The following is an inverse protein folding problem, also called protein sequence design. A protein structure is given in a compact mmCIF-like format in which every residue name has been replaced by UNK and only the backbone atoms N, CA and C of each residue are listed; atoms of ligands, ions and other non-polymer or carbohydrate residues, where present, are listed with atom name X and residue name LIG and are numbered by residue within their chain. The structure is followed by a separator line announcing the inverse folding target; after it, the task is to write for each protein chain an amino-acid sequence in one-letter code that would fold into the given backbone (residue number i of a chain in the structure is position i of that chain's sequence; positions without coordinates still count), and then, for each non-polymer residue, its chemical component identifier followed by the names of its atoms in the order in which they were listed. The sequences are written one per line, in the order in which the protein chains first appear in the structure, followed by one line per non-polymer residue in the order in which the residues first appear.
data_IF_412994725244
#
_entry.id   IF_412994725244
#
_cell.length_a   1.000
_cell.length_b   1.000
_cell.length_c   1.000
_cell.angle_alpha   90.00
_cell.angle_beta   90.00
_cell.angle_gamma   90.00
#
_symmetry.space_group_name_H-M   'P 1'
#
loop_
_entity.id
_entity.type
_entity.pdbx_description
1 polymer ?
#
# COMPACT_ATOMS: atom_id res chain seq x y z
N UNK A 1 18.77 10.77 -3.52
CA UNK A 1 18.21 9.90 -3.87
C UNK A 1 16.90 9.98 -3.40
N UNK A 2 16.07 9.66 -3.59
CA UNK A 2 14.27 10.40 -3.08
C UNK A 2 13.66 9.40 -2.04
N UNK A 3 14.18 9.63 -1.32
CA UNK A 3 14.25 8.16 -0.42
C UNK A 3 12.53 8.38 -0.38
N UNK A 4 11.65 7.11 -0.48
CA UNK A 4 10.30 7.75 -0.98
C UNK A 4 9.63 7.56 0.86
N UNK A 5 8.38 7.79 1.11
CA UNK A 5 7.93 8.15 2.28
C UNK A 5 7.00 6.75 2.74
N UNK A 6 7.84 6.04 4.01
CA UNK A 6 6.85 5.16 4.66
C UNK A 6 5.89 5.74 5.55
N UNK A 7 4.76 5.55 5.49
CA UNK A 7 3.70 5.25 5.95
C UNK A 7 3.29 3.86 6.48
N UNK A 8 3.10 4.23 8.01
CA UNK A 8 2.67 2.84 8.74
C UNK A 8 1.13 2.66 9.05
N UNK A 9 0.22 3.83 8.87
CA UNK A 9 -1.01 3.50 8.89
C UNK A 9 -2.00 3.06 7.24
N UNK A 10 -0.72 3.27 6.16
CA UNK A 10 -1.22 2.93 5.33
C UNK A 10 -0.69 1.40 4.98
N UNK A 11 0.97 1.47 5.53
CA UNK A 11 0.82 -0.09 5.51
C UNK A 11 -0.08 -0.79 5.87
N UNK A 12 -0.48 -0.73 7.01
CA UNK A 12 -1.32 -1.67 7.64
C UNK A 12 -2.55 -1.92 7.25
N UNK A 13 -3.51 -0.93 6.67
CA UNK A 13 -4.66 -0.94 5.67
C UNK A 13 -4.22 -1.95 4.72
N UNK A 14 -3.60 -1.34 3.83
CA UNK A 14 -3.44 -2.77 2.75
C UNK A 14 -2.75 -3.98 3.24
N UNK A 15 -2.10 -4.16 4.13
CA UNK A 15 -1.75 -5.69 4.96
C UNK A 15 -3.57 -6.48 5.36
N UNK A 16 -4.30 -5.33 5.82
CA UNK A 16 -5.60 -5.85 5.70
C UNK A 16 -6.49 -6.40 5.12
N UNK A 17 -6.59 -5.07 4.26
CA UNK A 17 -7.36 -5.33 2.65
C UNK A 17 -6.75 -6.56 1.92
N UNK A 18 -5.54 -6.22 1.17
CA UNK A 18 -5.20 -6.98 0.07
C UNK A 18 -4.77 -8.83 0.85
N UNK A 19 -4.86 -9.25 -0.50
CA UNK A 19 -4.36 -10.50 -0.20
C UNK A 19 -2.80 -10.89 -0.72
N UNK A 20 -2.52 -11.91 -0.11
CA UNK A 20 -0.85 -12.44 -0.06
C UNK A 20 -0.23 -12.50 -1.36
N UNK A 21 -1.29 -12.82 -2.67
CA UNK A 21 -0.69 -13.05 -3.93
C UNK A 21 -0.60 -11.59 -4.65
N UNK A 22 -1.67 -10.80 -4.18
CA UNK A 22 -1.61 -9.19 -4.54
C UNK A 22 -0.40 -8.57 -3.99
N UNK A 23 -0.07 -8.55 -2.76
CA UNK A 23 0.91 -8.38 -2.58
C UNK A 23 2.27 -8.72 -2.60
N UNK A 24 2.57 -9.72 -3.21
CA UNK A 24 3.64 -10.24 -3.71
C UNK A 24 3.84 -9.66 -4.85
N UNK A 25 2.56 -9.93 -6.04
CA UNK A 25 2.95 -9.06 -7.15
C UNK A 25 3.21 -7.70 -7.14
N UNK A 26 2.64 -7.10 -6.11
CA UNK A 26 2.13 -5.59 -6.55
C UNK A 26 3.83 -4.75 -5.68
N UNK A 27 4.54 -5.68 -4.65
CA UNK A 27 5.43 -4.92 -3.90
C UNK A 27 6.85 -5.57 -4.32
N UNK A 28 6.53 -6.73 -4.30
CA UNK A 28 7.73 -7.81 -5.07
C UNK A 28 8.52 -8.24 -3.90
N UNK A 29 7.74 -7.98 -2.82
CA UNK A 29 8.24 -8.64 -1.30
C UNK A 29 8.05 -9.86 -1.21
N UNK A 30 9.10 -10.72 -0.89
CA UNK A 30 8.69 -12.04 -0.22
C UNK A 30 7.63 -12.41 0.18
N UNK A 31 6.87 -13.68 0.22
CA UNK A 31 5.91 -14.22 0.43
C UNK A 31 5.80 -14.66 1.89
N UNK A 32 6.66 -15.12 2.44
CA UNK A 32 7.23 -15.79 3.90
C UNK A 32 7.41 -14.06 4.75
N UNK A 33 8.04 -12.50 4.07
CA UNK A 33 7.93 -11.50 4.44
C UNK A 33 5.99 -10.94 4.57
N UNK A 34 4.94 -10.84 3.84
CA UNK A 34 3.80 -10.59 3.57
C UNK A 34 3.39 -11.57 4.46
N UNK A 35 3.77 -12.91 4.60
CA UNK A 35 2.73 -13.83 5.62
C UNK A 35 2.92 -13.30 7.08
N UNK A 36 4.61 -13.16 7.03
CA UNK A 36 4.73 -12.84 8.59
C UNK A 36 4.00 -11.50 9.00
N UNK A 37 3.92 -10.69 8.00
CA UNK A 37 3.21 -9.19 9.03
C UNK A 37 1.85 -9.27 9.12
N UNK A 38 1.07 -9.99 7.82
CA UNK A 38 -0.27 -10.61 8.32
C UNK A 38 -0.85 -10.97 9.40
N UNK A 39 -0.03 -12.14 9.37
CA UNK A 39 0.11 -12.91 11.05
C UNK A 39 0.01 -11.85 12.29
N UNK A 40 0.88 -11.16 12.13
CA UNK A 40 1.30 -10.03 13.37
C UNK A 40 2.81 -10.85 13.79
N UNK A 41 3.15 -11.86 13.58
CA UNK A 41 4.04 -12.62 14.01
C UNK A 41 5.43 -11.84 13.76
N UNK A 42 6.02 -10.85 12.72
CA UNK A 42 6.34 -9.83 12.96
C UNK A 42 5.81 -8.53 12.79
N UNK A 43 6.12 -7.67 13.36
CA UNK A 43 5.72 -6.22 13.48
C UNK A 43 6.01 -5.24 12.53
N UNK A 44 5.29 -4.46 12.20
CA UNK A 44 5.46 -3.54 10.66
C UNK A 44 6.74 -2.57 11.11
N UNK A 45 6.45 -2.01 12.33
CA UNK A 45 7.31 -1.15 12.55
C UNK A 45 8.97 -1.80 13.15
N UNK A 46 9.05 -3.17 12.48
CA UNK A 46 9.91 -4.02 12.53
C UNK A 46 10.17 -3.95 11.08
N UNK A 47 9.91 -3.17 10.29
CA UNK A 47 10.54 -3.38 8.53
C UNK A 47 11.91 -2.68 8.42
N UNK A 48 12.34 -2.86 7.46
CA UNK A 48 13.72 -2.44 7.15
C UNK A 48 12.69 -0.72 6.20
N UNK A 49 13.38 0.13 5.64
CA UNK A 49 12.69 1.24 5.26
C UNK A 49 12.55 0.96 3.78
N UNK A 50 13.10 0.40 3.22
CA UNK A 50 12.72 -0.03 1.83
C UNK A 50 11.44 -0.78 1.97
N UNK A 51 11.49 -2.15 2.67
CA UNK A 51 10.10 -2.53 2.07
C UNK A 51 9.13 -2.22 3.16
N UNK A 52 8.99 -0.91 3.76
CA UNK A 52 7.93 -0.11 4.16
C UNK A 52 7.40 0.89 2.95
N UNK A 53 8.78 1.43 2.59
CA UNK A 53 8.44 2.12 1.71
C UNK A 53 7.22 1.69 0.14
N UNK A 54 7.89 0.47 -0.36
CA UNK A 54 7.01 -0.26 -1.28
C UNK A 54 5.37 -0.80 -1.02
N UNK A 55 5.44 -1.17 0.56
CA UNK A 55 4.28 -1.47 1.45
C UNK A 55 3.31 -0.07 0.83
N UNK A 56 4.06 0.71 0.96
CA UNK A 56 3.26 2.48 1.28
C UNK A 56 3.13 2.69 -0.32
N UNK A 57 3.95 2.72 -1.38
CA UNK A 57 3.94 2.68 -2.99
C UNK A 57 2.34 2.20 -3.60
N UNK A 58 2.62 0.63 -2.65
CA UNK A 58 1.87 -0.05 -2.94
C UNK A 58 0.24 -0.29 -2.56
N UNK A 59 0.33 0.58 -1.60
CA UNK A 59 -0.99 1.13 -0.76
C UNK A 59 -1.80 2.57 -1.49
N UNK A 60 -0.53 3.48 -2.24
CA UNK A 60 -0.99 4.67 -2.73
C UNK A 60 -1.64 3.90 -4.14
N UNK A 61 -1.33 2.86 -5.00
CA UNK A 61 -1.91 2.60 -6.47
C UNK A 61 -3.57 1.79 -6.04
N UNK A 62 -3.29 0.88 -4.88
CA UNK A 62 -5.03 0.29 -4.31
C UNK A 62 -5.83 1.58 -4.15
N UNK A 63 -5.32 2.33 -3.27
CA UNK A 63 -6.20 3.61 -2.79
C UNK A 63 -5.92 4.91 -2.95
N UNK A 64 -5.80 4.77 -4.47
CA UNK A 64 -6.08 6.15 -4.97
C UNK A 64 -6.96 7.10 -4.62
N UNK A 65 -6.39 8.63 -3.99
CA UNK A 65 -7.68 9.42 -3.78
C UNK A 65 -8.54 9.64 -4.68
N UNK A 66 -9.87 9.83 -4.40
CA UNK A 66 -10.57 10.12 -4.90
C UNK A 66 -10.53 12.18 -5.20
N UNK A 67 -10.12 12.34 -6.29
CA UNK A 67 -9.97 13.72 -6.34
C UNK A 67 -11.20 14.10 -6.51
N UNK A 68 -12.37 14.43 -5.90
CA UNK A 68 -13.18 15.37 -5.83
C UNK A 68 -12.41 17.02 -6.71
N UNK A 69 -13.34 17.44 -7.82
CA UNK A 69 -12.88 18.91 -8.30
C UNK A 69 -14.12 19.49 -7.90
N UNK A 70 -14.46 20.43 -6.87
CA UNK A 70 -15.80 21.40 -6.60
C UNK A 70 -15.66 22.56 -7.96
N UNK A 71 -16.83 22.49 -8.50
CA UNK A 71 -16.98 23.44 -9.74
C UNK A 71 -17.28 22.98 -11.21
N UNK A 72 -16.78 21.46 -11.15
CA UNK A 72 -17.03 20.68 -12.93
C UNK A 72 -17.98 20.10 -13.03
N UNK A 73 -18.93 20.83 -13.55
CA UNK A 73 -19.83 19.98 -14.38
C UNK A 73 -19.40 18.51 -15.11
N UNK A 74 -19.25 17.32 -14.42
CA UNK A 74 -19.03 16.37 -15.34
C UNK A 74 -19.96 16.33 -16.26
N UNK A 75 -19.89 16.39 -17.91
CA UNK A 75 -20.60 16.04 -19.19
C UNK A 75 -20.40 14.35 -19.19
N UNK A 76 -21.38 14.05 -18.31
CA UNK A 76 -22.04 12.50 -18.17
C UNK A 76 -22.03 12.42 -19.98
N UNK A 77 -20.77 11.64 -20.76
CA UNK A 77 -20.98 10.79 -21.96
C UNK A 77 -21.88 9.95 -22.41
N UNK A 78 -22.99 10.31 -22.96
CA UNK A 78 -24.23 9.24 -23.58
C UNK A 78 -23.62 8.43 -24.49
#
# INVERSE_FOLDING_TARGET
MDKGVADIAKIKQVLKQESIKSLVEGTGLSKSTISSLKSGTRKVEKLNLFAAIKLTEYSDQVFKPIIEIWGKELKKQL
#
